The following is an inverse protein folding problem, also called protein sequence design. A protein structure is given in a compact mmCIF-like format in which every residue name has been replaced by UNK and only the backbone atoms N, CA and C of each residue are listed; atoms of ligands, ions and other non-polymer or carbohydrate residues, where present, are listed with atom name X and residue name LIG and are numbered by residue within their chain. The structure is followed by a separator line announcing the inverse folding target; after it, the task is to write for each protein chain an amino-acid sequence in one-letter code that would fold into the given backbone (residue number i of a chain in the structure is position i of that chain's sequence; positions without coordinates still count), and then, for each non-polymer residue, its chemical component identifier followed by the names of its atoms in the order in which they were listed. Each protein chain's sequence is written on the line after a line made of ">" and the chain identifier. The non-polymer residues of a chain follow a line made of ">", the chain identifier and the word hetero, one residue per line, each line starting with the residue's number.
data_IF_454099442083
#
_entry.id   IF_454099442083
#
_cell.length_a   1.000
_cell.length_b   1.000
_cell.length_c   1.000
_cell.angle_alpha   90.00
_cell.angle_beta   90.00
_cell.angle_gamma   90.00
#
_symmetry.space_group_name_H-M   'P 1'
#
loop_
_entity.id
_entity.type
_entity.pdbx_description
1 polymer ?
#
# COMPACT_ATOMS: atom_id res chain seq x y z
N UNK A 1 16.52 -2.36 24.93
CA UNK A 1 17.10 -3.43 23.90
C UNK A 1 16.60 -2.90 22.77
N UNK A 2 17.73 -1.80 21.71
CA UNK A 2 17.43 -1.07 20.42
C UNK A 2 17.31 -2.16 19.35
N UNK A 3 16.15 -2.02 18.57
CA UNK A 3 16.49 -2.64 17.26
C UNK A 3 17.33 -2.17 16.07
N UNK A 4 17.87 -2.35 15.77
CA UNK A 4 18.37 -1.79 14.59
C UNK A 4 17.81 -2.19 13.19
N UNK A 5 17.06 -1.44 12.75
CA UNK A 5 16.51 -1.26 11.16
C UNK A 5 17.81 -1.65 10.36
N UNK A 6 17.96 -2.27 9.58
CA UNK A 6 19.42 -2.87 8.70
C UNK A 6 18.65 -2.10 7.04
N UNK A 7 19.00 -0.77 6.56
CA UNK A 7 18.41 -0.56 5.33
C UNK A 7 19.63 -1.05 4.36
N UNK A 8 18.82 -2.14 3.45
CA UNK A 8 19.52 -2.66 2.44
C UNK A 8 19.15 -1.69 1.12
N UNK A 9 20.07 -0.88 0.52
CA UNK A 9 20.22 -0.26 -0.84
C UNK A 9 20.67 -1.28 -2.01
N UNK A 10 19.53 -1.40 -2.79
CA UNK A 10 19.52 -2.49 -4.18
C UNK A 10 19.86 -1.25 -5.19
N UNK A 11 20.57 -1.69 -6.47
CA UNK A 11 21.57 -1.13 -7.66
C UNK A 11 19.92 -0.32 -8.03
N UNK A 12 18.41 -0.47 -7.86
CA UNK A 12 17.67 -0.06 -8.75
C UNK A 12 17.15 0.77 -7.77
N UNK A 13 17.92 1.76 -6.56
CA UNK A 13 17.17 2.53 -6.36
C UNK A 13 16.02 2.51 -5.20
N UNK A 14 15.48 1.30 -4.87
CA UNK A 14 14.66 0.77 -4.20
C UNK A 14 14.80 0.00 -2.88
N UNK A 15 14.00 0.92 -2.18
CA UNK A 15 14.40 0.95 -0.10
C UNK A 15 13.40 -0.15 -0.19
N UNK A 16 13.50 -1.43 0.86
CA UNK A 16 12.67 -2.56 1.07
C UNK A 16 12.45 -1.83 2.75
N UNK A 17 11.33 -1.90 3.32
CA UNK A 17 11.25 -1.63 5.01
C UNK A 17 10.80 -3.34 5.33
N UNK A 18 11.74 -4.00 5.86
CA UNK A 18 11.35 -5.05 6.35
C UNK A 18 11.29 -5.28 8.22
N UNK A 19 9.99 -4.94 8.41
CA UNK A 19 9.99 -5.57 10.17
C UNK A 19 10.52 -7.19 9.92
N UNK A 20 11.46 -6.87 10.95
CA UNK A 20 12.08 -8.54 10.94
C UNK A 20 12.11 -8.62 12.39
N UNK A 21 10.72 -9.46 11.93
CA UNK A 21 10.45 -10.81 13.18
C UNK A 21 11.21 -11.95 12.91
N UNK A 22 12.35 -12.05 13.64
CA UNK A 22 14.03 -13.55 13.36
C UNK A 22 13.29 -14.64 13.03
N UNK A 23 12.79 -15.05 13.00
CA UNK A 23 11.97 -16.37 13.27
C UNK A 23 11.59 -17.04 11.87
N UNK A 24 11.43 -16.04 10.36
CA UNK A 24 11.08 -16.36 9.36
C UNK A 24 11.65 -16.07 8.34
N UNK A 25 12.77 -16.96 8.04
CA UNK A 25 13.77 -16.64 6.99
C UNK A 25 13.19 -18.01 5.98
N UNK A 26 12.25 -17.61 5.22
CA UNK A 26 11.95 -18.37 3.71
C UNK A 26 10.57 -18.11 3.42
N UNK A 27 9.98 -17.07 4.12
CA UNK A 27 8.33 -16.94 3.53
C UNK A 27 8.29 -15.71 2.77
N UNK A 28 7.96 -16.12 1.23
CA UNK A 28 7.60 -14.42 0.56
C UNK A 28 6.56 -14.13 0.84
N UNK A 29 6.47 -12.74 0.94
CA UNK A 29 5.38 -12.13 1.47
C UNK A 29 4.15 -12.53 0.20
N UNK A 30 2.79 -12.40 0.71
CA UNK A 30 1.88 -12.76 -0.19
C UNK A 30 0.96 -11.41 -0.67
N UNK A 31 1.99 -10.15 0.22
CA UNK A 31 1.21 -9.05 -0.31
C UNK A 31 2.32 -7.88 0.04
N UNK A 32 2.18 -7.63 -1.11
CA UNK A 32 3.31 -6.32 -1.40
C UNK A 32 2.51 -4.71 -1.88
N UNK A 33 3.28 -3.78 -1.17
CA UNK A 33 2.95 -2.53 -1.71
C UNK A 33 3.85 -1.90 -2.17
N UNK A 34 4.03 -1.33 -3.69
CA UNK A 34 4.83 0.05 -4.00
C UNK A 34 4.70 1.21 -3.71
N UNK A 35 4.85 1.71 -3.67
CA UNK A 35 4.89 3.28 -3.24
C UNK A 35 5.59 4.16 -4.53
N UNK A 36 4.85 4.85 -4.78
CA UNK A 36 5.77 5.33 -6.34
C UNK A 36 5.34 6.97 -6.03
N UNK A 37 6.46 7.97 -5.94
CA UNK A 37 6.38 9.43 -5.79
C UNK A 37 6.49 10.56 -6.85
N UNK A 38 6.61 9.73 -8.36
CA UNK A 38 6.94 10.36 -9.23
C UNK A 38 5.30 11.54 -9.26
N UNK A 39 4.78 11.65 -8.49
CA UNK A 39 3.50 12.74 -9.05
C UNK A 39 3.48 13.31 -7.67
N UNK A 40 4.89 13.06 -6.98
CA UNK A 40 4.81 14.18 -5.50
C UNK A 40 4.56 15.70 -5.45
N UNK A 41 4.86 16.23 -6.64
CA UNK A 41 4.49 17.70 -7.49
C UNK A 41 2.79 18.18 -7.24
N UNK A 42 2.14 16.95 -7.28
CA UNK A 42 0.65 17.19 -7.62
C UNK A 42 -0.20 16.32 -6.23
N UNK A 43 1.18 16.35 -5.33
CA UNK A 43 0.09 16.04 -3.76
C UNK A 43 -0.24 14.10 -3.69
N UNK A 44 -0.22 13.89 -5.20
CA UNK A 44 -0.32 11.95 -5.34
C UNK A 44 0.95 10.80 -4.73
N UNK A 45 0.37 10.23 -4.24
CA UNK A 45 0.95 8.98 -3.82
C UNK A 45 0.39 7.63 -5.14
N UNK A 46 1.31 7.40 -5.15
CA UNK A 46 0.54 6.35 -6.20
C UNK A 46 1.14 4.99 -5.94
N UNK A 47 0.16 3.93 -5.67
CA UNK A 47 -0.22 2.65 -4.60
C UNK A 47 -0.15 1.40 -5.67
N UNK A 48 0.62 0.70 -5.54
CA UNK A 48 0.49 -0.48 -6.54
C UNK A 48 0.52 -1.64 -5.65
N UNK A 49 -0.94 -2.58 -5.61
CA UNK A 49 -1.01 -3.58 -4.33
C UNK A 49 -0.77 -4.88 -5.33
N UNK A 50 0.45 -6.08 -4.91
CA UNK A 50 0.32 -7.09 -5.52
C UNK A 50 -0.01 -7.90 -4.51
N UNK A 51 -1.12 -8.94 -4.57
CA UNK A 51 -1.57 -10.10 -3.90
C UNK A 51 -1.39 -11.49 -4.75
N UNK A 52 -0.61 -12.37 -4.05
CA UNK A 52 -0.86 -13.58 -4.35
C UNK A 52 -2.01 -14.24 -3.37
N UNK A 53 -1.74 -15.64 -4.46
CA UNK A 53 -2.42 -16.89 -3.68
C UNK A 53 -4.27 -16.28 -3.54
N UNK A 54 -4.58 -15.47 -4.69
CA UNK A 54 -6.39 -15.38 -4.71
C UNK A 54 -7.13 -16.35 -5.00
N UNK A 55 -8.06 -16.87 -3.95
CA UNK A 55 -9.14 -17.11 -4.79
C UNK A 55 -9.89 -16.77 -5.76
N UNK A 56 -11.00 -17.23 -6.04
CA UNK A 56 -12.55 -16.37 -6.55
C UNK A 56 -12.70 -15.29 -6.75
N UNK A 57 -13.05 -14.78 -5.19
CA UNK A 57 -13.64 -13.52 -4.81
C UNK A 57 -12.28 -13.22 -3.68
N UNK A 58 -12.10 -11.98 -3.65
CA UNK A 58 -11.36 -11.19 -2.98
C UNK A 58 -12.22 -9.55 -2.53
N UNK A 59 -11.71 -9.32 -1.03
CA UNK A 59 -12.23 -8.15 -0.60
C UNK A 59 -10.96 -7.08 -0.02
N UNK A 60 -10.74 -5.97 -0.91
CA UNK A 60 -10.25 -5.07 0.23
C UNK A 60 -11.16 -4.15 1.05
N UNK A 61 -10.08 -3.99 1.67
CA UNK A 61 -10.88 -2.72 2.61
C UNK A 61 -9.82 -1.93 3.36
N UNK A 62 -10.42 -0.39 2.61
CA UNK A 62 -9.73 0.70 2.86
C UNK A 62 -10.07 0.98 4.72
N UNK A 63 -8.64 1.36 5.56
CA UNK A 63 -9.23 1.59 6.71
C UNK A 63 -10.09 2.85 7.18
N UNK A 64 -10.92 3.25 8.23
CA UNK A 64 -11.77 4.50 8.49
C UNK A 64 -11.11 4.69 9.65
N UNK A 65 -10.14 4.23 10.34
CA UNK A 65 -9.68 5.01 11.60
C UNK A 65 -8.78 4.37 11.69
N UNK A 66 -7.86 5.06 12.87
CA UNK A 66 -6.54 5.04 13.54
C UNK A 66 -6.75 5.69 14.35
N UNK A 67 -5.44 4.65 15.46
CA UNK A 67 -4.65 4.86 16.83
C UNK A 67 -5.15 6.13 17.27
N UNK A 68 -5.69 6.75 18.24
CA UNK A 68 -5.62 8.06 18.64
C UNK A 68 -6.22 9.19 18.31
N UNK A 69 -7.03 8.95 16.89
CA UNK A 69 -8.61 9.26 16.44
C UNK A 69 -9.34 9.36 17.05
N UNK A 70 -10.53 10.18 17.74
CA UNK A 70 -11.82 10.06 18.24
C UNK A 70 -12.99 10.33 17.51
N UNK A 71 -12.36 10.14 16.10
CA UNK A 71 -13.55 10.10 14.49
C UNK A 71 -13.17 8.99 13.69
N UNK A 72 -13.98 8.40 12.92
CA UNK A 72 -14.59 7.70 11.61
C UNK A 72 -13.84 8.80 10.68
N UNK A 73 -12.90 8.05 9.82
CA UNK A 73 -12.51 9.20 8.70
C UNK A 73 -12.62 7.92 7.89
N UNK A 74 -12.95 9.00 6.08
CA UNK A 74 -13.49 9.01 5.02
C UNK A 74 -12.14 8.89 4.54
N UNK A 75 -11.14 7.90 4.68
CA UNK A 75 -9.95 7.92 3.89
C UNK A 75 -10.04 7.91 2.28
N UNK A 76 -11.30 6.85 1.97
CA UNK A 76 -11.21 6.78 0.20
C UNK A 76 -11.74 7.51 -0.34
N UNK A 77 -12.02 8.93 0.00
CA UNK A 77 -12.25 10.22 -0.13
C UNK A 77 -11.14 10.81 -1.35
N UNK A 78 -10.43 10.24 -0.81
CA UNK A 78 -8.57 11.24 -1.13
C UNK A 78 -8.29 9.47 -2.33
N UNK A 79 -8.65 8.64 -2.14
CA UNK A 79 -8.59 7.71 -3.63
C UNK A 79 -9.18 8.31 -5.33
N UNK A 80 -7.87 7.97 -5.95
CA UNK A 80 -8.56 8.13 -7.44
C UNK A 80 -7.91 6.62 -8.01
N UNK A 81 -8.20 7.11 -9.28
CA UNK A 81 -7.09 6.47 -10.33
C UNK A 81 -7.36 4.96 -10.67
N UNK A 82 -8.55 3.94 -9.84
CA UNK A 82 -8.52 2.41 -9.40
C UNK A 82 -8.22 1.35 -10.25
N UNK A 83 -7.46 1.03 -10.40
CA UNK A 83 -7.31 -0.28 -11.63
C UNK A 83 -7.18 -1.40 -11.04
N UNK A 84 -7.77 -2.71 -11.38
CA UNK A 84 -7.15 -4.04 -10.63
C UNK A 84 -7.46 -5.01 -12.12
N UNK A 85 -6.04 -5.64 -11.97
CA UNK A 85 -5.75 -6.38 -13.12
C UNK A 85 -5.34 -7.76 -12.63
N UNK A 86 -5.29 -8.86 -13.47
CA UNK A 86 -4.80 -10.36 -13.08
C UNK A 86 -3.04 -10.29 -13.53
N UNK A 87 -2.29 -11.38 -13.22
CA UNK A 87 -1.23 -11.46 -13.84
C UNK A 87 -0.80 -11.55 -15.65
N UNK A 88 -1.81 -11.34 -16.18
CA UNK A 88 -1.58 -11.34 -17.54
C UNK A 88 -1.70 -9.80 -17.81
N UNK A 89 -2.16 -9.09 -17.31
CA UNK A 89 -2.64 -7.64 -17.39
C UNK A 89 -3.78 -6.99 -17.66
N UNK A 90 -5.21 -8.42 -18.07
CA UNK A 90 -6.53 -8.41 -17.93
C UNK A 90 -6.65 -7.55 -17.17
N UNK A 91 -7.78 -6.73 -16.88
CA UNK A 91 -8.55 -5.74 -16.23
C UNK A 91 -9.63 -7.20 -15.28
N UNK A 92 -10.10 -7.16 -14.31
CA UNK A 92 -10.68 -7.67 -13.33
C UNK A 92 -12.51 -6.57 -13.06
N UNK A 93 -13.14 -7.46 -13.00
CA UNK A 93 -14.15 -6.56 -12.45
C UNK A 93 -14.46 -6.21 -11.22
N UNK A 94 -14.62 -5.27 -10.32
CA UNK A 94 -14.79 -4.81 -8.70
C UNK A 94 -15.77 -4.09 -8.73
N UNK A 95 -16.51 -3.53 -7.47
CA UNK A 95 -17.37 -2.81 -7.02
C UNK A 95 -17.56 -2.72 -5.19
N UNK A 96 -17.47 -1.30 -5.04
CA UNK A 96 -17.63 -0.85 -3.81
C UNK A 96 -18.65 -1.82 -3.14
N UNK A 97 -18.64 -2.59 -2.09
CA UNK A 97 -19.68 -2.48 -1.55
C UNK A 97 -20.04 -2.15 -0.32
N UNK A 98 -19.53 -1.34 0.43
CA UNK A 98 -19.22 -0.29 1.40
C UNK A 98 -18.55 1.13 1.17
N UNK A 99 -18.81 1.86 2.06
CA UNK A 99 -17.60 3.19 1.73
C UNK A 99 -16.09 2.77 1.75
N UNK A 100 -16.04 1.61 2.30
CA UNK A 100 -14.84 1.38 2.62
C UNK A 100 -14.01 -0.12 1.96
N UNK A 101 -15.28 -1.08 1.42
CA UNK A 101 -14.60 -2.41 1.51
C UNK A 101 -14.69 -2.53 -0.40
N UNK A 102 -13.95 -2.88 -1.16
CA UNK A 102 -13.81 -3.58 -2.46
C UNK A 102 -14.05 -4.65 -2.83
N UNK A 103 -14.86 -5.23 -3.65
CA UNK A 103 -14.81 -6.44 -4.04
C UNK A 103 -14.08 -6.40 -5.45
N UNK A 104 -13.76 -7.36 -5.60
CA UNK A 104 -12.92 -7.52 -6.90
C UNK A 104 -13.38 -9.44 -6.67
N UNK A 105 -13.92 -9.57 -8.18
CA UNK A 105 -13.86 -10.87 -8.60
C UNK A 105 -12.68 -11.23 -9.84
N UNK A 106 -11.98 -12.58 -9.12
CA UNK A 106 -10.50 -12.97 -9.64
C UNK A 106 -11.16 -13.92 -10.40
N UNK A 107 -12.06 -14.67 -10.64
CA UNK A 107 -12.10 -15.93 -11.26
C UNK A 107 -11.22 -16.98 -10.42
N UNK A 108 -11.82 -18.21 -11.02
CA UNK A 108 -11.07 -19.46 -10.31
C UNK A 108 -9.34 -19.88 -10.87
N UNK A 109 -8.81 -19.18 -11.66
CA UNK A 109 -7.53 -19.17 -12.13
C UNK A 109 -6.52 -17.75 -12.10
N UNK A 110 -6.79 -16.76 -11.33
CA UNK A 110 -6.23 -15.49 -10.74
C UNK A 110 -4.65 -15.66 -10.92
N UNK A 111 -4.78 -16.98 -9.83
CA UNK A 111 -2.97 -16.95 -8.82
C UNK A 111 -2.59 -15.15 -8.32
N UNK A 112 -2.88 -14.53 -8.95
CA UNK A 112 -2.20 -13.32 -8.32
C UNK A 112 -2.78 -11.99 -9.12
N UNK A 113 -3.21 -11.17 -8.27
CA UNK A 113 -3.96 -9.62 -9.06
C UNK A 113 -3.10 -8.70 -8.22
N UNK A 114 -2.62 -7.60 -9.10
CA UNK A 114 -2.54 -6.19 -8.94
C UNK A 114 -3.94 -5.24 -8.97
N UNK A 115 -3.23 -4.41 -8.08
CA UNK A 115 -4.38 -3.29 -7.84
C UNK A 115 -3.46 -1.90 -7.18
N UNK A 116 -3.83 -0.61 -8.69
CA UNK A 116 -3.23 0.11 -8.80
C UNK A 116 -4.42 1.23 -8.58
N UNK A 117 -3.52 2.16 -7.21
CA UNK A 117 -4.73 3.49 -7.39
C UNK A 117 -3.71 5.16 -6.93
N UNK A 118 -4.06 5.71 -7.31
CA UNK A 118 -3.68 7.17 -6.37
C UNK A 118 -4.24 7.18 -5.11
N UNK A 119 -3.53 8.22 -4.27
CA UNK A 119 -4.03 8.41 -2.85
C UNK A 119 -3.45 9.91 -2.66
N UNK A 120 -4.62 11.43 -2.63
CA UNK A 120 -4.35 12.61 -2.54
C UNK A 120 -3.65 12.49 -1.26
N UNK A 121 -2.81 13.58 -0.98
CA UNK A 121 -2.40 13.42 0.48
C UNK A 121 -1.56 15.04 0.85
N UNK A 122 -2.31 15.41 0.78
CA UNK A 122 -1.95 17.55 0.99
C UNK A 122 -2.88 17.81 2.48
N UNK A 123 -2.59 17.02 3.54
CA UNK A 123 -3.00 16.87 4.42
C UNK A 123 -1.73 17.34 5.72
N UNK A 124 -1.61 18.07 6.42
CA UNK A 124 -0.46 18.83 7.14
C UNK A 124 -1.57 18.25 8.56
N UNK A 125 -1.31 17.47 8.87
CA UNK A 125 -2.04 16.78 10.32
C UNK A 125 -0.85 15.76 10.66
N UNK A 126 -1.02 15.24 12.03
CA UNK A 126 -0.08 14.15 12.82
C UNK A 126 -1.17 13.08 11.90
N UNK A 127 -2.38 13.04 11.55
CA UNK A 127 -3.27 11.88 11.72
C UNK A 127 -3.82 11.76 10.00
N UNK A 128 -3.12 12.33 9.24
CA UNK A 128 -3.30 12.70 7.99
C UNK A 128 -2.03 12.07 7.04
N UNK A 129 -1.83 12.52 5.80
CA UNK A 129 -0.48 12.75 5.13
C UNK A 129 -0.56 13.86 3.79
N UNK A 130 1.19 14.44 4.21
CA UNK A 130 1.06 15.09 3.10
C UNK A 130 2.44 14.64 2.68
N UNK A 131 2.03 15.07 1.28
CA UNK A 131 3.21 14.67 0.13
C UNK A 131 3.43 15.81 -0.60
N UNK A 132 4.71 16.20 -1.25
CA UNK A 132 5.05 17.05 -2.43
C UNK A 132 6.26 17.10 -2.93
N UNK A 133 7.08 17.49 -3.97
CA UNK A 133 8.17 17.60 -4.58
C UNK A 133 9.37 17.88 -3.35
N UNK A 134 9.44 17.85 -1.90
CA UNK A 134 10.41 17.87 -1.08
C UNK A 134 10.38 17.03 0.19
N UNK A 135 8.92 16.17 0.04
CA UNK A 135 9.23 15.40 1.17
C UNK A 135 7.73 14.63 1.42
N UNK A 136 7.80 13.67 1.76
CA UNK A 136 6.73 12.80 1.79
C UNK A 136 6.19 12.76 3.71
N UNK A 137 5.41 12.56 4.03
CA UNK A 137 5.14 12.04 5.31
C UNK A 137 3.66 11.15 4.61
N UNK A 138 3.99 9.92 5.12
CA UNK A 138 3.19 8.69 4.49
C UNK A 138 2.57 8.37 6.25
N UNK A 139 1.19 7.86 6.06
CA UNK A 139 0.27 7.22 7.48
C UNK A 139 0.21 5.81 6.81
N UNK A 140 0.46 4.68 6.51
CA UNK A 140 0.05 3.14 5.90
C UNK A 140 -1.58 2.87 6.39
N UNK A 141 -1.86 3.27 7.23
CA UNK A 141 -2.87 2.79 8.12
C UNK A 141 -4.23 4.17 6.83
N UNK A 142 -4.01 5.19 6.20
CA UNK A 142 -4.52 6.15 5.57
C UNK A 142 -4.62 5.94 4.43
N UNK A 143 -3.79 5.50 3.66
CA UNK A 143 -3.65 4.65 2.22
C UNK A 143 -3.08 3.71 1.36
N UNK A 144 -2.70 2.52 2.52
CA UNK A 144 -2.79 1.19 1.97
C UNK A 144 -4.30 0.73 2.36
N UNK A 145 -5.14 -0.21 1.40
CA UNK A 145 -6.03 -1.40 1.47
C UNK A 145 -5.31 -2.43 1.92
N UNK A 146 -6.00 -3.36 2.68
CA UNK A 146 -5.84 -4.39 3.31
C UNK A 146 -6.48 -5.59 2.70
N UNK A 147 -6.10 -7.03 2.59
CA UNK A 147 -6.84 -8.12 2.53
C UNK A 147 -7.71 -8.58 3.60
N UNK A 148 -8.60 -8.02 3.21
CA UNK A 148 -10.01 -8.95 4.21
C UNK A 148 -9.84 -10.46 4.85
N UNK A 149 -9.12 -10.65 6.45
CA UNK A 149 -9.04 -11.90 6.76
C UNK A 149 -7.47 -12.62 6.57
N UNK A 150 -6.89 -11.61 6.05
CA UNK A 150 -5.53 -11.92 5.73
C UNK A 150 -4.25 -10.88 6.54
N UNK A 151 -5.07 -10.09 7.69
CA UNK A 151 -4.37 -9.14 8.03
C UNK A 151 -3.33 -9.53 8.68
N UNK A 152 -3.15 -11.05 9.19
CA UNK A 152 -1.82 -11.42 10.20
C UNK A 152 -0.85 -11.71 8.95
N UNK A 153 -0.79 -11.97 7.63
CA UNK A 153 0.46 -12.32 7.10
C UNK A 153 1.41 -11.41 6.53
N UNK A 154 2.51 -11.28 6.55
CA UNK A 154 3.33 -10.72 6.02
C UNK A 154 3.36 -9.49 4.99
N UNK A 155 3.26 -8.53 5.30
CA UNK A 155 3.07 -7.43 4.40
C UNK A 155 4.66 -6.90 3.97
N UNK A 156 4.93 -6.30 2.84
CA UNK A 156 6.28 -5.71 2.58
C UNK A 156 5.56 -4.19 1.95
N UNK A 157 6.27 -3.11 2.24
CA UNK A 157 5.89 -1.91 1.62
C UNK A 157 7.33 -1.48 0.97
N UNK A 158 7.19 -1.12 -0.19
CA UNK A 158 8.48 -0.93 -0.97
C UNK A 158 8.40 0.64 -1.54
N UNK A 159 9.63 1.43 -1.01
CA UNK A 159 9.65 2.54 -1.70
C UNK A 159 10.15 3.31 -2.70
N UNK A 160 9.70 3.64 -3.75
CA UNK A 160 10.30 3.88 -5.17
C UNK A 160 10.28 5.51 -5.38
N UNK A 161 11.61 6.32 -4.76
CA UNK A 161 11.88 7.38 -4.93
C UNK A 161 13.57 7.77 -5.24
N UNK A 162 13.29 8.78 -5.80
CA UNK A 162 14.98 9.32 -5.78
C UNK A 162 15.82 9.15 -5.08
N UNK A 163 16.87 8.44 -4.70
CA UNK A 163 17.78 8.65 -3.24
C UNK A 163 18.47 9.49 -3.75
N UNK A 164 18.82 10.36 -4.48
CA UNK A 164 19.81 11.58 -4.54
C UNK A 164 18.88 13.14 -3.61
N UNK A 165 17.53 12.56 -4.01
CA UNK A 165 16.80 13.19 -3.49
C UNK A 165 16.11 13.00 -1.82
N UNK A 166 16.29 12.09 -2.01
CA UNK A 166 14.96 12.15 -0.82
C UNK A 166 16.01 11.07 -0.04
N UNK A 167 15.48 11.02 1.47
CA UNK A 167 16.04 10.07 2.67
C UNK A 167 14.88 9.78 3.32
N UNK A 168 14.60 8.18 3.19
CA UNK A 168 14.00 7.93 4.70
C UNK A 168 14.31 7.35 5.97
N UNK A 169 13.37 8.02 6.38
CA UNK A 169 13.01 7.92 8.21
C UNK A 169 11.80 7.30 8.32
N UNK A 170 12.27 6.10 9.41
CA UNK A 170 11.40 5.21 9.75
C UNK A 170 10.75 5.27 11.60
#
# INVERSE_FOLDING_TARGET
>A
MMMSSETTADKDNTYSIEQRDDQLVGSCAAIRYHCHFHRAAQHLLCVEMEIDAVGAELTLVMPSWIPGSYKVRDFVSHQGDLVVTDASGRALPFGWVTKSRLRIRCGDDAGSIRVSYTYYANERTVRTMHINRWRAFINPANCMMYVEGRQQEIHHVILHHDAREWRTVS
#
